data_IF_350352032695
#
_entry.id   IF_350352032695
#
_cell.length_a   1.000
_cell.length_b   1.000
_cell.length_c   1.000
_cell.angle_alpha   90.00
_cell.angle_beta   90.00
_cell.angle_gamma   90.00
#
_symmetry.space_group_name_H-M   'P 1'
#
loop_
_entity.id
_entity.type
_entity.pdbx_description
1 polymer ?
#
# COMPACT_ATOMS: atom_id res chain seq x y z
N UNK A 1 5.59 -8.51 4.24
CA UNK A 1 4.97 -9.45 3.33
C UNK A 1 5.50 -10.23 2.23
N UNK A 2 6.77 -10.24 2.01
CA UNK A 2 7.55 -9.95 0.62
C UNK A 2 8.35 -10.84 0.97
N UNK A 3 9.17 -12.01 1.63
CA UNK A 3 9.53 -13.03 2.00
C UNK A 3 9.32 -14.07 0.93
N UNK A 4 10.54 -15.01 0.58
CA UNK A 4 10.15 -16.18 -0.68
C UNK A 4 9.31 -17.33 0.51
N UNK A 5 9.15 -16.97 1.77
CA UNK A 5 8.74 -18.38 2.11
C UNK A 5 6.92 -17.83 2.40
N UNK A 6 6.66 -16.60 2.53
CA UNK A 6 5.46 -15.78 2.09
C UNK A 6 5.18 -16.07 0.93
N UNK A 7 6.13 -15.75 -0.09
CA UNK A 7 5.10 -16.38 -1.44
C UNK A 7 4.95 -17.93 -1.86
N UNK A 8 5.46 -18.29 -1.42
CA UNK A 8 5.20 -19.78 -1.37
C UNK A 8 4.18 -20.65 -1.07
N UNK A 9 3.51 -19.86 0.48
CA UNK A 9 2.80 -20.43 1.17
C UNK A 9 1.72 -19.04 0.30
N UNK A 10 1.41 -18.43 -0.24
CA UNK A 10 0.27 -17.54 -0.64
C UNK A 10 0.11 -18.10 -2.18
N UNK A 11 1.06 -18.53 -3.00
CA UNK A 11 0.79 -19.40 -4.01
C UNK A 11 0.18 -20.71 -3.84
N UNK A 12 0.69 -21.65 -2.39
CA UNK A 12 -0.06 -22.89 -2.37
C UNK A 12 -1.48 -22.57 -2.30
N UNK A 13 -2.03 -21.41 -1.86
CA UNK A 13 -3.47 -20.50 -1.30
C UNK A 13 -4.16 -20.69 -2.64
N UNK A 14 -3.50 -19.52 -3.32
CA UNK A 14 -3.84 -19.74 -4.63
C UNK A 14 -4.36 -20.55 -5.95
N UNK A 15 -3.55 -21.64 -5.59
CA UNK A 15 -2.73 -23.14 -6.79
C UNK A 15 -4.52 -23.28 -6.81
N UNK A 16 -5.36 -23.73 -6.43
CA UNK A 16 -7.29 -24.18 -7.05
C UNK A 16 -7.56 -23.29 -7.48
N UNK A 17 -7.37 -21.92 -7.46
CA UNK A 17 -8.21 -21.10 -8.14
C UNK A 17 -7.61 -20.26 -9.54
N UNK A 18 -8.28 -19.96 -10.44
CA UNK A 18 -7.77 -19.32 -11.71
C UNK A 18 -7.31 -17.65 -11.68
N UNK A 19 -6.20 -17.39 -11.04
CA UNK A 19 -6.14 -16.25 -10.32
C UNK A 19 -5.17 -15.26 -10.81
N UNK A 20 -5.11 -14.12 -11.14
CA UNK A 20 -3.65 -12.68 -11.49
C UNK A 20 -3.78 -12.11 -10.43
N UNK A 21 -2.65 -12.53 -9.88
CA UNK A 21 -2.27 -11.34 -9.31
C UNK A 21 -1.70 -10.08 -9.23
N UNK A 22 -1.77 -9.06 -8.78
CA UNK A 22 -0.98 -7.81 -8.86
C UNK A 22 -0.50 -6.97 -7.49
N UNK A 23 0.96 -7.26 -7.37
CA UNK A 23 1.93 -7.44 -6.84
C UNK A 23 2.17 -5.08 -6.73
N UNK A 24 2.08 -4.59 -5.59
CA UNK A 24 1.89 -3.46 -4.93
C UNK A 24 2.65 -3.00 -4.45
N UNK A 25 4.13 -2.55 -4.71
CA UNK A 25 5.55 -2.31 -3.71
C UNK A 25 4.98 -1.07 -2.85
N UNK A 26 5.45 -1.47 -1.93
CA UNK A 26 4.54 -0.33 -0.40
C UNK A 26 4.80 1.08 -0.63
N UNK A 27 4.29 1.72 -0.41
CA UNK A 27 5.03 3.43 -0.48
C UNK A 27 4.79 4.22 0.87
N UNK A 28 6.19 4.23 1.86
CA UNK A 28 5.89 4.57 3.06
C UNK A 28 5.41 6.06 3.20
N UNK A 29 4.99 6.29 4.43
CA UNK A 29 4.50 7.66 4.83
C UNK A 29 5.03 8.22 6.14
N UNK A 30 4.84 8.99 6.83
CA UNK A 30 5.55 9.58 7.61
C UNK A 30 4.81 9.10 9.28
N UNK A 31 5.32 7.92 9.52
CA UNK A 31 4.79 7.06 11.12
C UNK A 31 4.59 5.88 10.63
N UNK A 32 5.00 5.14 9.96
CA UNK A 32 4.37 3.48 9.09
C UNK A 32 5.75 2.84 9.52
N UNK A 33 5.12 1.68 10.01
CA UNK A 33 5.98 1.08 10.90
C UNK A 33 7.18 0.28 9.33
N UNK A 34 6.63 -0.14 8.16
CA UNK A 34 7.08 -0.23 7.07
C UNK A 34 7.63 0.06 6.25
N UNK A 35 8.50 -0.35 5.99
CA UNK A 35 9.26 -0.37 4.44
C UNK A 35 9.11 -0.39 2.86
N UNK A 36 9.55 -0.14 2.28
CA UNK A 36 9.16 0.25 0.83
C UNK A 36 10.24 -1.62 0.63
N UNK A 37 9.95 -2.75 -0.33
CA UNK A 37 10.39 -3.65 -0.90
C UNK A 37 11.43 -3.37 -1.96
N UNK A 38 12.95 -3.72 -1.97
CA UNK A 38 13.14 -3.94 -2.97
C UNK A 38 12.82 -4.70 -3.80
N UNK A 39 13.56 -3.59 -5.25
CA UNK A 39 12.92 -4.20 -6.39
C UNK A 39 13.10 -5.42 -7.18
N UNK A 40 14.22 -6.04 -6.46
CA UNK A 40 14.48 -7.54 -6.39
C UNK A 40 13.57 -7.84 -5.29
N UNK A 41 13.01 -8.30 -4.51
CA UNK A 41 12.40 -8.96 -3.49
C UNK A 41 11.39 -9.01 -4.14
N UNK A 42 10.44 -7.84 -4.60
CA UNK A 42 9.01 -7.55 -5.19
C UNK A 42 9.31 -8.91 -6.89
N UNK A 43 10.09 -8.85 -7.44
CA UNK A 43 10.90 -9.74 -8.91
C UNK A 43 10.99 -11.05 -8.35
N UNK A 44 11.39 -11.11 -6.99
CA UNK A 44 11.71 -12.54 -6.45
C UNK A 44 9.92 -13.47 -5.48
N UNK A 45 8.90 -12.36 -5.64
CA UNK A 45 8.09 -12.91 -5.20
C UNK A 45 6.99 -13.24 -6.18
N UNK A 46 7.27 -12.67 -7.27
CA UNK A 46 6.66 -12.36 -8.69
C UNK A 46 6.62 -14.55 -9.50
N UNK A 47 8.49 -14.13 -9.53
CA UNK A 47 8.89 -15.69 -10.05
C UNK A 47 8.98 -16.65 -9.24
N UNK A 48 8.28 -16.56 -7.52
CA UNK A 48 7.94 -17.63 -6.94
C UNK A 48 6.91 -17.89 -7.55
N UNK A 49 5.84 -16.84 -7.71
CA UNK A 49 4.37 -17.38 -8.08
C UNK A 49 3.95 -17.76 -9.58
N UNK A 50 4.83 -17.81 -10.41
CA UNK A 50 4.87 -18.33 -11.56
C UNK A 50 5.19 -19.27 -11.66
N UNK A 51 5.82 -20.17 -10.91
CA UNK A 51 6.01 -21.69 -10.60
C UNK A 51 4.56 -22.10 -10.48
N UNK A 52 3.72 -21.33 -9.81
CA UNK A 52 2.52 -22.31 -9.32
C UNK A 52 1.25 -22.03 -10.11
N UNK A 53 2.21 -21.51 -11.59
CA UNK A 53 1.26 -20.59 -12.88
C UNK A 53 0.11 -19.69 -12.56
N UNK A 54 0.14 -18.98 -11.74
CA UNK A 54 -0.20 -17.69 -11.50
C UNK A 54 0.51 -16.22 -12.04
N UNK A 55 -0.44 -15.97 -12.95
CA UNK A 55 0.64 -14.43 -13.81
C UNK A 55 0.48 -13.22 -12.58
N UNK A 56 1.46 -12.52 -12.23
CA UNK A 56 1.85 -12.12 -11.21
C UNK A 56 2.14 -10.35 -12.64
N UNK A 57 1.41 -9.88 -11.98
CA UNK A 57 2.05 -7.74 -12.57
C UNK A 57 2.66 -7.19 -11.45
N UNK A 58 3.57 -6.30 -11.65
CA UNK A 58 3.52 -5.52 -10.24
C UNK A 58 3.42 -3.99 -10.72
N UNK A 59 2.98 -3.62 -10.53
CA UNK A 59 2.04 -2.07 -10.41
C UNK A 59 3.43 -0.79 -10.15
N UNK A 60 4.22 -0.45 -11.26
CA UNK A 60 5.46 0.32 -11.14
C UNK A 60 4.85 1.91 -10.62
N UNK A 61 5.06 2.60 -9.27
CA UNK A 61 4.62 3.60 -8.43
C UNK A 61 5.90 4.53 -9.38
N UNK A 62 4.97 5.57 -10.51
CA UNK A 62 5.91 6.64 -10.72
C UNK A 62 6.83 7.19 -9.80
N UNK A 63 8.36 6.97 -9.58
CA UNK A 63 9.13 7.94 -8.93
C UNK A 63 8.79 7.53 -7.07
N UNK A 64 9.92 7.65 -6.65
CA UNK A 64 10.15 8.00 -4.95
C UNK A 64 9.70 9.90 -4.76
N UNK A 65 9.65 10.20 -6.24
CA UNK A 65 10.08 11.79 -6.14
C UNK A 65 8.57 12.76 -6.09
N UNK A 66 7.62 11.76 -6.28
CA UNK A 66 6.21 12.14 -5.87
C UNK A 66 5.23 12.03 -4.78
N UNK A 67 4.87 12.53 -4.03
CA UNK A 67 3.93 12.14 -2.87
C UNK A 67 2.79 11.42 -3.83
N UNK A 68 2.60 11.31 -4.96
CA UNK A 68 1.31 11.09 -5.33
C UNK A 68 0.76 9.91 -5.78
N UNK A 69 1.83 8.98 -4.97
CA UNK A 69 0.96 7.36 -5.02
C UNK A 69 -0.37 7.46 -4.41
N UNK A 70 -1.17 6.53 -5.03
CA UNK A 70 -2.63 7.11 -4.65
C UNK A 70 -2.48 6.49 -3.29
N UNK A 71 -3.35 7.28 -2.60
CA UNK A 71 -3.63 7.32 -0.78
C UNK A 71 -3.98 9.04 -0.47
N UNK A 72 -3.34 9.67 -1.58
CA UNK A 72 -3.84 10.94 -0.85
C UNK A 72 -5.21 11.38 -0.72
N UNK A 73 -6.29 10.71 -0.60
CA UNK A 73 -7.31 11.92 0.06
C UNK A 73 -7.67 11.62 1.43
N UNK A 74 -6.76 11.87 2.01
CA UNK A 74 -6.59 12.46 3.17
C UNK A 74 -6.93 13.80 3.43
N UNK A 75 -8.49 13.41 3.80
CA UNK A 75 -9.43 14.50 3.99
C UNK A 75 -8.95 14.96 5.06
N UNK A 76 -8.59 15.64 5.18
CA UNK A 76 -7.52 17.11 6.40
C UNK A 76 -9.41 17.72 7.03
N UNK A 77 -9.37 16.21 8.17
CA UNK A 77 -10.08 16.90 8.83
C UNK A 77 -9.60 18.58 9.81
N UNK A 78 -10.08 19.64 9.01
CA UNK A 78 -10.18 20.79 9.74
C UNK A 78 -10.51 20.11 10.97
N UNK A 79 -10.24 19.81 12.21
CA UNK A 79 -10.62 19.99 13.40
C UNK A 79 -11.10 21.87 13.74
N UNK A 80 -12.16 22.32 13.33
CA UNK A 80 -12.96 23.64 14.03
C UNK A 80 -12.85 23.40 15.39
N UNK A 81 -12.04 24.16 15.81
CA UNK A 81 -11.95 24.29 17.58
C UNK A 81 -12.90 25.16 18.07
N UNK A 82 -14.62 24.88 17.92
CA UNK A 82 -15.37 25.66 17.78
C UNK A 82 -15.64 25.67 19.53
N UNK A 83 -14.88 26.31 20.13
CA UNK A 83 -15.23 27.05 21.58
C UNK A 83 -14.06 28.25 22.17
N UNK A 84 -14.19 29.04 21.79
CA UNK A 84 -15.28 30.19 22.67
C UNK A 84 -15.26 31.43 22.08
N UNK A 85 -16.54 32.02 21.95
CA UNK A 85 -16.44 33.82 21.48
C UNK A 85 -17.41 34.16 22.09
N UNK A 86 -16.72 35.17 23.26
CA UNK A 86 -16.94 35.65 24.14
C UNK A 86 -17.78 37.16 23.34
N UNK A 87 -18.49 36.96 24.01
CA UNK A 87 -19.39 38.58 24.02
C UNK A 87 -20.72 38.89 23.26
N UNK A 88 -21.66 39.31 23.52
CA UNK A 88 -22.52 40.50 23.02
C UNK A 88 -23.98 39.63 22.83
N UNK A 89 -25.09 39.81 23.63
CA UNK A 89 -26.42 39.92 23.51
C UNK A 89 -26.64 41.31 24.65
N UNK A 90 -27.03 42.33 23.88
CA UNK A 90 -27.83 43.34 24.80
C UNK A 90 -29.30 43.10 25.00
N UNK A 91 -30.41 43.24 26.31
CA UNK A 91 -31.00 43.73 26.59
C UNK A 91 -31.79 43.85 28.14
#
# INVERSE_FOLDING_TARGET
>A
NDSPDQARAFGRLLAPFRSKVNLIPFNPFPGSPFERPEEAQVRDFADILSRFHITATVRKSMGPDVLAACGQLARERQTETMTDRKGENVS
#
